data_IF_494230175478
#
_entry.id   IF_494230175478
#
_cell.length_a   1.000
_cell.length_b   1.000
_cell.length_c   1.000
_cell.angle_alpha   90.00
_cell.angle_beta   90.00
_cell.angle_gamma   90.00
#
_symmetry.space_group_name_H-M   'P 1'
#
loop_
_entity.id
_entity.type
_entity.pdbx_description
1 polymer ?
#
# COMPACT_ATOMS: atom_id res chain seq x y z
N UNK A 1 -32.76 -18.06 -9.16
CA UNK A 1 -31.98 -18.64 -10.54
C UNK A 1 -31.56 -17.68 -11.72
N UNK A 2 -32.81 -16.74 -12.26
CA UNK A 2 -32.14 -15.94 -13.15
C UNK A 2 -31.06 -14.55 -12.59
N UNK A 3 -30.92 -14.47 -11.37
CA UNK A 3 -29.96 -13.27 -10.87
C UNK A 3 -28.76 -13.88 -10.93
N UNK A 4 -28.32 -15.84 -10.91
CA UNK A 4 -27.10 -15.78 -10.48
C UNK A 4 -26.77 -16.25 -11.79
N UNK A 5 -27.39 -16.36 -13.06
CA UNK A 5 -26.84 -16.38 -13.88
C UNK A 5 -26.57 -14.86 -14.80
N UNK A 6 -27.24 -13.76 -14.43
CA UNK A 6 -26.75 -12.52 -14.75
C UNK A 6 -25.07 -12.08 -14.48
N UNK A 7 -25.35 -12.29 -12.96
CA UNK A 7 -23.61 -11.78 -12.21
C UNK A 7 -22.97 -12.83 -12.76
N UNK A 8 -22.86 -14.48 -13.31
CA UNK A 8 -21.65 -15.08 -13.98
C UNK A 8 -21.79 -14.19 -15.28
N UNK A 9 -22.47 -13.91 -16.26
CA UNK A 9 -22.33 -13.25 -17.54
C UNK A 9 -21.83 -11.70 -17.50
N UNK A 10 -22.39 -10.95 -16.35
CA UNK A 10 -21.43 -9.94 -16.11
C UNK A 10 -20.28 -10.16 -15.45
N UNK A 11 -19.99 -10.79 -14.67
CA UNK A 11 -18.51 -11.35 -14.43
C UNK A 11 -17.35 -11.54 -15.38
N UNK A 12 -18.22 -11.97 -16.46
CA UNK A 12 -17.35 -13.11 -17.71
C UNK A 12 -16.80 -11.80 -18.59
N UNK A 13 -18.02 -10.89 -18.86
CA UNK A 13 -17.58 -9.68 -19.90
C UNK A 13 -16.79 -8.58 -19.51
N UNK A 14 -16.64 -8.30 -18.09
CA UNK A 14 -15.88 -7.15 -16.96
C UNK A 14 -14.61 -8.04 -17.51
N UNK A 15 -14.29 -9.74 -16.66
CA UNK A 15 -12.84 -10.51 -16.89
C UNK A 15 -12.34 -10.04 -18.55
N UNK A 16 -13.30 -10.27 -19.43
CA UNK A 16 -12.82 -10.09 -20.96
C UNK A 16 -12.40 -8.80 -21.12
N UNK A 17 -12.93 -7.63 -20.67
CA UNK A 17 -12.65 -6.57 -20.93
C UNK A 17 -11.04 -6.34 -20.17
N UNK A 18 -11.01 -6.98 -19.61
CA UNK A 18 -9.68 -6.77 -18.54
C UNK A 18 -8.50 -7.43 -19.22
N UNK A 19 -8.88 -9.03 -19.70
CA UNK A 19 -8.03 -8.89 -20.26
C UNK A 19 -7.38 -8.60 -21.51
N UNK A 20 -8.73 -8.17 -22.22
CA UNK A 20 -8.15 -7.45 -23.71
C UNK A 20 -6.39 -6.56 -23.47
N UNK A 21 -6.77 -6.10 -22.18
CA UNK A 21 -5.85 -5.03 -21.54
C UNK A 21 -4.57 -5.49 -21.03
N UNK A 22 -3.79 -6.52 -21.21
CA UNK A 22 -3.13 -7.83 -20.72
C UNK A 22 -1.74 -7.17 -20.21
N UNK A 23 -1.29 -6.77 -21.71
CA UNK A 23 -0.01 -6.01 -22.34
C UNK A 23 0.25 -4.99 -21.46
N UNK A 24 -0.83 -3.75 -20.95
CA UNK A 24 -0.90 -2.27 -20.14
C UNK A 24 -0.23 -3.04 -18.75
N UNK A 25 -0.70 -3.65 -18.06
CA UNK A 25 -0.62 -4.29 -17.14
C UNK A 25 0.96 -5.32 -16.83
N UNK A 26 1.50 -5.89 -17.64
CA UNK A 26 2.67 -6.22 -17.90
C UNK A 26 3.89 -4.62 -18.43
N UNK A 27 3.25 -3.78 -18.86
CA UNK A 27 3.60 -2.48 -19.17
C UNK A 27 4.58 -2.00 -17.94
N UNK A 28 3.11 -1.60 -16.92
CA UNK A 28 3.12 -1.00 -16.05
C UNK A 28 3.94 -1.66 -14.93
N UNK A 29 3.65 -3.00 -14.90
CA UNK A 29 4.55 -3.61 -13.65
C UNK A 29 6.29 -4.03 -14.30
N UNK A 30 6.48 -3.43 -15.68
CA UNK A 30 7.59 -3.30 -15.70
C UNK A 30 8.69 -2.13 -15.40
N UNK A 31 7.49 -0.92 -15.69
CA UNK A 31 7.53 0.53 -14.92
C UNK A 31 7.99 0.34 -14.00
N UNK A 32 7.39 -0.29 -12.78
CA UNK A 32 7.28 -0.06 -11.36
C UNK A 32 8.84 -0.86 -11.30
N UNK A 33 9.14 -1.90 -11.71
CA UNK A 33 10.53 -2.80 -11.47
C UNK A 33 11.93 -1.64 -11.80
N UNK A 34 11.62 -0.86 -13.40
CA UNK A 34 12.44 -0.17 -13.25
C UNK A 34 12.78 1.27 -12.59
N UNK A 35 11.32 1.89 -12.28
CA UNK A 35 11.16 2.72 -11.12
C UNK A 35 12.49 2.12 -9.54
N UNK A 36 11.65 0.78 -8.97
CA UNK A 36 12.55 0.55 -8.03
C UNK A 36 13.90 0.26 -8.38
N UNK A 37 14.11 -0.31 -9.25
CA UNK A 37 15.61 -0.04 -9.53
C UNK A 37 16.21 1.52 -9.37
N UNK A 38 16.16 2.23 -10.07
CA UNK A 38 16.15 3.89 -10.19
C UNK A 38 15.98 4.26 -8.65
N UNK A 39 15.29 3.83 -8.00
CA UNK A 39 14.94 4.47 -6.49
C UNK A 39 16.42 3.42 -5.84
N UNK A 40 16.38 2.30 -5.87
CA UNK A 40 17.42 1.43 -5.20
C UNK A 40 18.89 1.99 -5.48
N UNK A 41 19.44 2.97 -6.32
CA UNK A 41 20.22 3.34 -6.37
C UNK A 41 20.72 4.60 -5.79
N UNK A 42 19.30 5.61 -5.25
CA UNK A 42 19.92 6.14 -4.06
C UNK A 42 18.20 6.21 -2.87
N UNK A 43 18.49 5.70 -2.02
CA UNK A 43 17.16 5.73 -1.20
C UNK A 43 16.77 6.66 -0.61
N UNK A 44 18.32 7.53 0.03
CA UNK A 44 17.46 8.95 0.47
C UNK A 44 16.79 9.42 -0.42
N UNK A 45 17.02 9.54 -1.90
CA UNK A 45 16.41 10.44 -2.77
C UNK A 45 14.67 9.91 -2.93
N UNK A 46 14.68 8.33 -2.89
CA UNK A 46 13.56 8.12 -2.61
C UNK A 46 13.02 8.20 -1.65
N UNK A 47 13.21 8.37 -0.49
CA UNK A 47 12.85 8.36 0.78
C UNK A 47 11.99 9.91 0.98
N UNK A 48 13.19 10.69 0.18
CA UNK A 48 12.39 12.15 0.17
C UNK A 48 11.48 12.70 -0.55
N UNK A 49 10.99 11.67 -1.73
CA UNK A 49 10.39 11.67 -2.70
C UNK A 49 9.05 11.45 -2.15
N UNK A 50 9.37 10.07 -1.58
CA UNK A 50 7.93 9.63 -0.69
C UNK A 50 7.47 10.84 0.44
N UNK A 51 7.78 11.26 0.63
CA UNK A 51 7.40 11.92 1.96
C UNK A 51 7.34 13.12 1.99
N UNK A 52 7.63 13.28 0.38
CA UNK A 52 7.21 14.60 -0.15
C UNK A 52 5.55 14.65 -0.60
N UNK A 53 5.82 13.85 -1.04
CA UNK A 53 4.53 12.86 -2.14
C UNK A 53 3.00 12.35 -0.93
N UNK A 54 3.39 12.24 -0.10
CA UNK A 54 3.15 11.70 1.40
C UNK A 54 2.56 12.77 1.59
N UNK A 55 3.52 13.95 2.28
CA UNK A 55 2.94 15.70 2.64
C UNK A 55 1.83 16.37 1.85
N UNK A 56 2.44 16.18 0.02
CA UNK A 56 0.95 16.94 -0.79
C UNK A 56 0.23 16.30 -0.41
N UNK A 57 0.06 15.45 -0.53
CA UNK A 57 -1.36 13.98 -0.30
C UNK A 57 -2.18 14.53 0.70
N UNK A 58 -1.54 14.79 1.93
CA UNK A 58 -2.13 15.33 3.01
C UNK A 58 -2.45 16.80 3.05
N UNK A 59 -1.98 17.46 2.70
CA UNK A 59 -2.13 18.75 2.28
C UNK A 59 -3.58 18.66 1.45
N UNK A 60 -3.21 18.38 0.29
CA UNK A 60 -4.87 18.44 -0.84
C UNK A 60 -5.77 17.65 0.22
N UNK A 61 -5.90 16.56 0.58
CA UNK A 61 -6.81 15.53 1.19
C UNK A 61 -7.84 16.46 2.33
N UNK A 62 -6.45 17.41 3.26
CA UNK A 62 -6.84 18.37 4.62
C UNK A 62 -7.84 19.62 3.80
N UNK A 63 -7.70 20.14 2.23
CA UNK A 63 -8.51 21.39 1.66
C UNK A 63 -9.57 20.38 1.74
N UNK A 64 -9.75 18.90 0.86
CA UNK A 64 -11.24 18.55 0.53
C UNK A 64 -11.68 18.12 2.07
N UNK A 65 -10.77 17.90 2.73
CA UNK A 65 -12.09 17.77 4.43
C UNK A 65 -12.54 19.15 4.64
N UNK A 66 -12.07 20.17 4.84
CA UNK A 66 -12.44 21.87 4.99
C UNK A 66 -13.59 21.69 4.27
N UNK A 67 -13.54 21.80 3.20
CA UNK A 67 -14.56 21.95 1.97
C UNK A 67 -15.71 21.10 2.77
N UNK A 68 -15.18 19.74 2.43
CA UNK A 68 -16.73 18.75 3.21
C UNK A 68 -17.10 19.40 4.59
N UNK A 69 -16.54 19.66 5.48
CA UNK A 69 -16.86 20.25 6.59
C UNK A 69 -18.01 21.25 6.26
N UNK A 70 -17.97 22.12 5.35
CA UNK A 70 -18.83 23.00 5.06
C UNK A 70 -20.61 22.08 4.63
N UNK A 71 -20.56 20.75 3.79
CA UNK A 71 -21.32 20.66 3.10
C UNK A 71 -22.46 19.42 4.63
N UNK A 72 -21.14 19.30 5.67
CA UNK A 72 -21.98 18.16 6.77
C UNK A 72 -23.03 19.47 7.50
N UNK A 73 -24.74 19.25 7.92
CA UNK A 73 -25.38 19.87 8.79
C UNK A 73 -25.59 19.85 10.04
N UNK A 74 -24.54 18.61 10.60
CA UNK A 74 -24.42 18.74 11.61
C UNK A 74 -23.04 19.53 12.39
N UNK A 75 -23.49 20.24 13.44
CA UNK A 75 -22.64 20.91 14.45
C UNK A 75 -21.46 20.10 14.58
N UNK A 76 -21.64 18.59 15.14
CA UNK A 76 -20.74 17.89 15.73
C UNK A 76 -19.58 17.18 14.57
N UNK A 77 -20.65 17.03 13.65
CA UNK A 77 -19.73 16.81 12.10
C UNK A 77 -18.80 18.01 11.50
N UNK A 78 -19.39 18.88 11.41
CA UNK A 78 -18.76 20.08 10.98
C UNK A 78 -17.66 20.48 11.56
N UNK A 79 -17.70 20.55 12.98
CA UNK A 79 -16.33 20.79 13.88
C UNK A 79 -15.25 19.79 13.82
N UNK A 80 -16.03 18.54 13.61
CA UNK A 80 -14.45 17.16 13.69
C UNK A 80 -14.46 17.08 12.25
N UNK A 81 -15.68 17.47 11.01
CA UNK A 81 -14.38 17.28 9.40
C UNK A 81 -13.42 19.06 9.58
N UNK A 82 -14.01 19.75 10.26
CA UNK A 82 -12.88 21.14 10.39
C UNK A 82 -11.74 20.69 10.71
N UNK A 83 -11.90 20.26 11.93
CA UNK A 83 -10.96 20.13 12.61
C UNK A 83 -9.75 19.05 12.38
N UNK A 84 -10.25 18.02 11.88
CA UNK A 84 -9.42 17.00 11.04
C UNK A 84 -8.58 17.29 9.60
N UNK A 85 -9.67 18.43 8.98
CA UNK A 85 -8.83 19.04 7.18
C UNK A 85 -8.12 20.01 7.99
N UNK A 86 -8.12 20.48 9.45
CA UNK A 86 -7.08 21.97 9.31
C UNK A 86 -5.54 21.16 9.95
N UNK A 87 -5.76 19.85 10.77
CA UNK A 87 -4.54 19.08 11.72
C UNK A 87 -4.36 18.40 10.19
N UNK A 88 -4.92 17.85 8.99
CA UNK A 88 -4.23 17.01 8.35
C UNK A 88 -3.67 18.07 7.08
N UNK A 89 -3.94 19.34 6.93
CA UNK A 89 -3.87 20.35 5.77
C UNK A 89 -2.23 20.88 6.60
N UNK A 90 -2.28 21.25 8.27
CA UNK A 90 -1.07 21.42 8.66
C UNK A 90 0.33 20.17 8.80
N UNK A 91 -0.34 19.23 9.25
CA UNK A 91 0.67 18.23 8.96
C UNK A 91 1.37 18.16 7.31
N UNK A 92 0.57 18.16 6.67
CA UNK A 92 0.91 18.22 4.96
C UNK A 92 2.10 19.32 5.00
N UNK A 93 1.49 20.70 5.27
CA UNK A 93 2.25 21.72 5.02
C UNK A 93 3.91 21.74 5.74
N UNK A 94 3.86 20.69 7.24
CA UNK A 94 4.90 20.93 7.60
C UNK A 94 5.89 19.64 7.34
N UNK A 95 5.00 18.66 6.70
CA UNK A 95 6.05 17.71 6.48
C UNK A 95 6.73 18.23 4.67
N UNK A 96 5.91 18.90 4.15
CA UNK A 96 6.60 19.75 2.35
C UNK A 96 7.64 20.85 3.27
N UNK A 97 7.64 21.49 4.44
CA UNK A 97 8.73 22.43 4.74
C UNK A 97 10.14 21.58 5.03
N UNK A 98 9.50 20.98 6.34
CA UNK A 98 10.65 19.95 6.23
C UNK A 98 10.97 18.24 6.40
N UNK A 99 11.09 18.26 5.10
CA UNK A 99 11.03 16.25 4.98
C UNK A 99 11.85 15.74 5.70
N UNK A 100 13.00 16.18 5.97
CA UNK A 100 14.22 15.56 6.56
C UNK A 100 13.14 15.10 8.23
N UNK A 101 13.11 16.10 8.80
CA UNK A 101 12.61 16.12 9.91
C UNK A 101 10.75 15.31 10.02
N UNK A 102 10.27 15.07 9.33
CA UNK A 102 9.00 14.41 8.51
C UNK A 102 9.90 12.76 8.73
N UNK A 103 10.68 12.76 7.99
CA UNK A 103 11.62 11.16 7.46
C UNK A 103 11.51 10.64 8.58
N UNK A 104 12.65 11.47 10.08
CA UNK A 104 12.64 10.78 11.43
C UNK A 104 11.59 10.47 11.88
N UNK A 105 10.66 11.11 12.01
CA UNK A 105 9.37 11.20 12.74
C UNK A 105 8.41 9.82 12.20
N UNK A 106 8.56 9.90 11.03
CA UNK A 106 7.77 8.96 10.02
C UNK A 106 8.27 7.29 10.40
N UNK A 107 9.57 6.95 10.54
CA UNK A 107 10.42 6.41 10.63
C UNK A 107 10.48 5.74 12.07
N UNK A 108 10.07 6.71 13.02
CA UNK A 108 9.67 6.19 14.51
C UNK A 108 8.21 5.57 14.05
N UNK A 109 7.38 6.15 13.82
CA UNK A 109 5.87 5.45 13.38
C UNK A 109 5.89 4.12 13.11
N UNK A 110 6.65 3.95 11.90
CA UNK A 110 6.55 2.83 11.14
C UNK A 110 7.59 1.76 11.91
N UNK A 111 8.52 1.85 12.99
CA UNK A 111 9.24 1.31 14.08
C UNK A 111 8.18 1.04 14.82
N UNK A 112 7.84 1.73 15.79
CA UNK A 112 6.65 1.59 16.89
C UNK A 112 5.91 0.71 15.88
N UNK A 113 4.68 0.66 14.67
CA UNK A 113 4.10 0.00 14.21
C UNK A 113 4.54 -1.71 13.68
N UNK A 114 5.78 -1.62 13.47
CA UNK A 114 6.47 -2.77 13.63
C UNK A 114 6.19 -3.71 14.68
N UNK A 115 7.04 -3.15 16.10
CA UNK A 115 6.96 -3.47 17.12
C UNK A 115 5.63 -3.94 17.81
N UNK A 116 4.41 -2.72 17.21
CA UNK A 116 3.35 -3.25 18.09
C UNK A 116 2.67 -4.74 17.25
N UNK A 117 2.53 -4.08 15.90
CA UNK A 117 2.22 -5.75 14.87
C UNK A 117 3.03 -6.78 15.76
N UNK A 118 4.44 -7.66 15.39
CA UNK A 118 4.73 -8.01 16.36
C UNK A 118 3.96 -9.12 17.21
N UNK A 119 4.46 -7.94 18.34
CA UNK A 119 3.85 -7.94 19.53
C UNK A 119 2.02 -8.59 19.55
N UNK A 120 1.34 -8.21 18.38
CA UNK A 120 -0.32 -8.46 18.32
C UNK A 120 -0.18 -10.53 17.95
N UNK A 121 0.70 -10.12 16.98
CA UNK A 121 0.83 -11.62 16.03
C UNK A 121 1.10 -12.31 17.02
N UNK A 122 2.35 -12.35 17.66
CA UNK A 122 2.46 -13.03 18.91
C UNK A 122 1.53 -13.65 19.66
N UNK A 123 0.81 -12.63 20.17
CA UNK A 123 -0.54 -12.65 20.97
C UNK A 123 -1.36 -13.48 20.53
N UNK A 124 -2.18 -13.26 19.33
CA UNK A 124 -2.76 -14.29 18.17
C UNK A 124 -2.21 -15.43 18.36
N UNK A 125 -1.16 -15.73 17.94
CA UNK A 125 -0.66 -16.83 17.33
C UNK A 125 -0.33 -17.59 18.57
N UNK A 126 -0.48 -17.36 20.12
CA UNK A 126 -0.62 -17.83 21.20
C UNK A 126 -2.18 -18.11 21.76
N UNK A 127 -3.05 -17.30 21.55
CA UNK A 127 -3.96 -17.61 21.85
C UNK A 127 -4.88 -18.40 20.60
N UNK A 128 -4.32 -18.82 19.49
CA UNK A 128 -5.31 -19.78 18.50
C UNK A 128 -4.70 -21.31 19.08
N UNK A 129 -3.94 -21.53 19.72
CA UNK A 129 -3.60 -22.70 19.80
C UNK A 129 -4.70 -23.87 20.44
N UNK A 130 -5.02 -24.73 19.69
CA UNK A 130 -4.39 -25.21 19.31
C UNK A 130 -4.76 -25.69 17.72
N UNK A 131 -5.22 -24.51 17.04
CA UNK A 131 -5.10 -24.60 15.44
C UNK A 131 -4.11 -24.88 14.78
N UNK A 132 -4.22 -25.35 13.58
CA UNK A 132 -3.12 -25.42 13.04
C UNK A 132 -2.47 -24.54 12.16
N UNK A 133 -1.38 -24.32 11.61
CA UNK A 133 -0.78 -22.70 11.50
C UNK A 133 -0.35 -22.06 12.59
N UNK A 134 -1.06 -22.12 14.20
CA UNK A 134 -0.25 -21.24 15.29
C UNK A 134 1.32 -21.11 15.22
N UNK A 135 1.92 -21.96 14.96
CA UNK A 135 3.21 -21.99 15.13
C UNK A 135 3.75 -21.02 14.38
N UNK A 136 3.28 -21.21 13.02
CA UNK A 136 4.02 -19.94 11.83
C UNK A 136 3.53 -18.59 11.80
N UNK A 137 2.73 -18.31 12.63
CA UNK A 137 1.57 -17.00 13.20
C UNK A 137 2.59 -16.64 14.55
N UNK A 138 3.11 -17.19 15.49
CA UNK A 138 4.07 -16.70 16.10
C UNK A 138 5.66 -16.31 15.37
N UNK A 139 5.99 -17.55 14.72
CA UNK A 139 7.54 -17.31 14.54
C UNK A 139 7.21 -15.57 13.16
N UNK A 140 6.04 -15.77 12.71
CA UNK A 140 6.27 -14.16 11.46
C UNK A 140 6.13 -13.45 12.37
N UNK A 141 5.47 -13.26 13.90
CA UNK A 141 5.24 -12.50 15.03
C UNK A 141 7.05 -11.64 15.27
N UNK A 142 7.05 -12.74 15.99
CA UNK A 142 8.75 -12.83 16.73
C UNK A 142 9.60 -12.14 15.42
N UNK A 143 9.76 -12.20 13.84
CA UNK A 143 10.94 -11.77 13.00
C UNK A 143 10.10 -10.76 12.73
N UNK A 144 8.70 -10.38 12.94
CA UNK A 144 8.18 -8.43 12.59
C UNK A 144 8.81 -8.07 13.93
N UNK A 145 8.63 -8.44 14.91
CA UNK A 145 9.11 -7.78 16.52
C UNK A 145 10.72 -7.44 16.23
N UNK A 146 11.27 -8.69 16.00
CA UNK A 146 12.69 -8.50 15.86
C UNK A 146 13.28 -7.39 14.96
N UNK A 147 12.87 -7.50 13.59
CA UNK A 147 13.09 -6.73 12.58
C UNK A 147 12.96 -4.93 13.62
N UNK A 148 11.48 -4.72 13.71
CA UNK A 148 11.08 -2.76 13.86
C UNK A 148 11.88 -3.00 15.60
N UNK A 149 12.73 -3.86 16.29
CA UNK A 149 13.25 -3.81 17.49
C UNK A 149 14.73 -3.37 17.11
N UNK A 150 15.20 -3.64 16.18
CA UNK A 150 16.48 -3.43 15.01
C UNK A 150 16.54 -1.78 14.54
N UNK A 151 15.51 -1.50 13.55
CA UNK A 151 15.37 -0.97 13.02
C UNK A 151 15.08 0.46 14.05
N UNK A 152 14.04 0.14 15.28
CA UNK A 152 14.07 1.28 16.30
C UNK A 152 15.46 1.87 17.01
N UNK A 153 16.43 0.61 17.24
CA UNK A 153 17.77 0.98 17.79
C UNK A 153 18.85 1.20 16.56
N UNK A 154 18.57 1.27 15.32
CA UNK A 154 19.28 1.92 14.24
C UNK A 154 18.87 3.03 14.51
N UNK A 155 17.59 3.79 15.07
CA UNK A 155 17.62 5.03 14.76
C UNK A 155 18.42 6.01 15.62
N UNK A 156 19.27 7.32 14.78
CA UNK A 156 18.54 7.97 13.97
C UNK A 156 18.88 7.83 12.34
N UNK A 157 20.18 7.04 12.37
CA UNK A 157 20.66 6.81 11.36
C UNK A 157 20.01 6.10 9.65
N UNK A 158 19.15 5.64 10.46
CA UNK A 158 18.46 5.10 9.43
C UNK A 158 16.84 5.37 8.39
N UNK A 159 16.65 6.46 9.59
CA UNK A 159 15.64 7.25 9.53
C UNK A 159 15.48 7.61 7.58
N UNK A 160 16.37 8.44 7.54
CA UNK A 160 16.46 9.12 6.24
C UNK A 160 16.46 8.10 4.88
N UNK A 161 17.07 6.90 5.04
CA UNK A 161 16.98 5.92 4.65
C UNK A 161 15.79 4.97 4.03
N UNK A 162 15.23 4.74 5.33
CA UNK A 162 14.01 3.54 5.84
C UNK A 162 12.86 3.19 4.53
N UNK A 163 12.47 4.80 4.74
CA UNK A 163 11.20 5.34 3.89
C UNK A 163 11.24 4.90 2.39
N UNK A 164 12.36 5.12 2.07
CA UNK A 164 13.11 4.65 0.67
C UNK A 164 13.11 3.30 0.57
N UNK A 165 14.04 2.00 1.81
CA UNK A 165 14.07 1.25 1.23
C UNK A 165 12.48 0.38 0.85
N UNK A 166 11.59 1.02 2.01
CA UNK A 166 10.20 0.45 1.75
C UNK A 166 9.39 0.44 0.79
N UNK A 167 9.82 1.77 0.46
CA UNK A 167 8.96 2.21 -1.07
C UNK A 167 10.08 0.96 -2.49
N UNK A 168 10.92 1.19 -2.32
CA UNK A 168 11.93 -0.03 -3.49
C UNK A 168 11.46 -0.82 -2.70
N UNK A 169 11.32 -1.63 -1.97
CA UNK A 169 10.70 -3.06 -1.70
C UNK A 169 9.07 -3.09 -2.22
N UNK A 170 8.28 -1.78 -1.50
CA UNK A 170 7.07 -2.18 -2.64
C UNK A 170 6.95 -1.80 -3.88
N UNK A 171 7.94 -1.07 -4.62
CA UNK A 171 7.58 -1.41 -5.88
C UNK A 171 8.36 -1.97 -6.56
N UNK A 172 8.96 -3.28 -6.02
CA UNK A 172 9.39 -4.17 -6.37
C UNK A 172 8.25 -5.23 -6.40
N UNK A 173 7.58 -5.65 -5.38
CA UNK A 173 6.70 -6.53 -5.22
C UNK A 173 5.34 -6.57 -5.89
N UNK A 174 4.94 -5.03 -6.60
CA UNK A 174 4.06 -4.22 -6.94
C UNK A 174 4.55 -4.93 -8.09
N UNK A 175 5.49 -4.52 -9.00
CA UNK A 175 5.84 -4.94 -10.44
C UNK A 175 5.71 -6.34 -10.54
N UNK A 176 6.21 -7.43 -9.86
CA UNK A 176 6.12 -8.74 -10.34
C UNK A 176 4.63 -8.97 -10.14
N UNK A 177 4.02 -8.83 -8.80
CA UNK A 177 2.64 -8.64 -9.11
C UNK A 177 1.62 -8.68 -10.38
N UNK A 178 1.33 -6.97 -11.02
CA UNK A 178 1.46 -7.07 -12.08
C UNK A 178 1.81 -7.02 -13.39
N UNK A 179 3.23 -7.76 -13.25
CA UNK A 179 3.80 -8.93 -14.63
C UNK A 179 2.94 -10.51 -14.02
N UNK A 180 3.13 -10.81 -13.33
CA UNK A 180 2.31 -12.20 -12.95
C UNK A 180 0.81 -11.99 -13.43
N UNK A 181 0.07 -10.61 -13.11
CA UNK A 181 -1.57 -10.59 -13.52
C UNK A 181 -1.53 -10.89 -14.81
N UNK A 182 -1.07 -9.81 -14.94
CA UNK A 182 -0.77 -9.18 -16.95
C UNK A 182 -0.69 -10.48 -17.39
N UNK A 183 0.10 -11.43 -17.32
CA UNK A 183 0.73 -13.00 -17.79
C UNK A 183 -0.63 -14.08 -17.85
N UNK A 184 -1.00 -13.78 -16.61
CA UNK A 184 -2.25 -14.73 -16.22
C UNK A 184 -3.22 -14.57 -16.82
N UNK A 185 -4.01 -12.70 -17.16
CA UNK A 185 -4.87 -12.26 -18.18
C UNK A 185 -4.64 -13.14 -19.33
N UNK A 186 -3.28 -12.63 -20.21
CA UNK A 186 -2.98 -13.02 -21.39
C UNK A 186 -3.00 -14.25 -21.35
N UNK A 187 -2.74 -15.47 -20.73
CA UNK A 187 -3.39 -16.84 -20.96
C UNK A 187 -4.62 -17.69 -21.09
N UNK A 188 -5.56 -16.53 -20.00
CA UNK A 188 -7.04 -17.01 -20.33
C UNK A 188 -7.54 -16.22 -21.39
N UNK A 189 -6.89 -15.06 -22.04
CA UNK A 189 -7.34 -14.54 -23.66
C UNK A 189 -7.16 -15.44 -24.34
N UNK A 190 -5.79 -16.00 -24.49
CA UNK A 190 -5.16 -16.83 -25.46
C UNK A 190 -5.81 -18.13 -25.63
N UNK A 191 -6.57 -18.96 -24.44
CA UNK A 191 -7.58 -19.96 -24.47
C UNK A 191 -9.21 -19.85 -24.97
N UNK A 192 -9.79 -18.75 -25.43
CA UNK A 192 -10.88 -18.59 -26.07
C UNK A 192 -10.82 -18.33 -27.30
N UNK A 193 -9.57 -17.45 -28.11
CA UNK A 193 -9.45 -17.36 -29.61
C UNK A 193 -9.06 -18.81 -29.96
N UNK A 194 -8.67 -19.97 -29.68
CA UNK A 194 -8.71 -21.35 -30.10
C UNK A 194 -9.95 -22.49 -30.09
N UNK A 195 -10.65 -22.17 -29.42
CA UNK A 195 -12.05 -22.74 -29.52
C UNK A 195 -12.66 -23.01 -30.89
N UNK A 196 -12.70 -24.33 -31.83
CA UNK A 196 -13.42 -23.78 -33.50
C UNK A 196 -14.63 -23.68 -32.96
N UNK A 197 -15.36 -23.35 -33.45
CA UNK A 197 -17.27 -23.02 -33.78
C UNK A 197 -17.49 -24.95 -34.20
N UNK A 198 -17.70 -25.79 -32.80
CA UNK A 198 -18.21 -27.02 -32.94
C UNK A 198 -19.97 -26.56 -33.52
N UNK A 199 -20.19 -26.48 -34.64
CA UNK A 199 -21.08 -26.59 -35.98
C UNK A 199 -21.75 -27.40 -35.03
#
# INVERSE_FOLDING_TARGET
>A
MADMLNMRASLGRAIHAIAGKWGWFVALGVGELILGGIASANLMAASLASVLVIGASMAVAGIFQIMHAVSVRSLRGFLFWLFAGIVYAAAGAIIVYDPILASYTLSLVVCAFLVTAGVIRISVGFHMRPAAGWGWIVAAGVLTLSVGITLLAAWPAIGLSLLGAMLVVDLIFQGWGLIAFGLALRTRASRHSGQPASV
#
